data_IF_946021490263
#
_entry.id   IF_946021490263
#
_cell.length_a   1.000
_cell.length_b   1.000
_cell.length_c   1.000
_cell.angle_alpha   90.00
_cell.angle_beta   90.00
_cell.angle_gamma   90.00
#
_symmetry.space_group_name_H-M   'P 1'
#
loop_
_entity.id
_entity.type
_entity.pdbx_description
1 polymer ?
#
# COMPACT_ATOMS: atom_id res chain seq x y z
N UNK A 1 8.43 -9.55 25.15
CA UNK A 1 7.95 -8.95 23.94
C UNK A 1 6.72 -7.98 24.31
N UNK A 2 6.73 -6.74 24.14
CA UNK A 2 5.15 -6.36 24.20
C UNK A 2 4.39 -6.64 22.43
N UNK A 3 3.05 -6.73 23.18
CA UNK A 3 2.03 -7.54 21.89
C UNK A 3 2.19 -6.60 21.10
N UNK A 4 2.40 -6.71 19.87
CA UNK A 4 2.15 -5.42 18.80
C UNK A 4 0.91 -4.86 18.62
N UNK A 5 0.35 -4.00 18.59
CA UNK A 5 -0.67 -3.61 18.05
C UNK A 5 -0.26 -1.88 18.02
N UNK A 6 -1.47 -1.95 16.25
CA UNK A 6 -1.54 -0.74 15.72
C UNK A 6 -3.29 -0.43 15.84
N UNK A 7 -4.16 0.18 14.55
CA UNK A 7 -5.40 0.23 14.48
C UNK A 7 -5.52 -0.28 13.19
N UNK A 8 -6.46 -0.19 12.77
CA UNK A 8 -6.78 -1.07 11.54
C UNK A 8 -6.71 0.40 10.28
N UNK A 9 -5.61 -0.06 9.17
CA UNK A 9 -4.89 1.22 8.45
C UNK A 9 -6.23 1.90 7.62
N UNK A 10 -6.18 2.66 7.05
CA UNK A 10 -7.51 3.37 6.26
C UNK A 10 -7.62 2.63 5.10
N UNK A 11 -6.49 2.27 4.39
CA UNK A 11 -6.41 1.63 2.93
C UNK A 11 -7.52 0.13 3.50
N UNK A 12 -7.05 -0.53 4.42
CA UNK A 12 -7.80 -1.32 4.59
C UNK A 12 -9.59 -1.41 5.19
N UNK A 13 -9.34 -0.52 5.70
CA UNK A 13 -11.08 0.29 5.91
C UNK A 13 -11.85 0.31 4.55
N UNK A 14 -10.95 0.72 3.19
CA UNK A 14 -11.67 0.75 2.10
C UNK A 14 -11.58 -0.83 1.26
N UNK A 15 -10.58 -1.42 1.36
CA UNK A 15 -10.67 -2.81 0.95
C UNK A 15 -11.55 -3.64 1.32
N UNK A 16 -12.42 -3.51 3.14
CA UNK A 16 -13.31 -3.79 3.07
C UNK A 16 -14.68 -3.19 2.73
N UNK A 17 -14.41 -2.20 2.14
CA UNK A 17 -15.66 -1.55 1.63
C UNK A 17 -16.13 -1.23 -0.04
N UNK A 18 -15.05 -1.32 -0.80
CA UNK A 18 -14.87 -1.46 -2.26
C UNK A 18 -13.93 -2.14 -3.19
N UNK A 19 -13.00 -3.12 -2.18
CA UNK A 19 -12.37 -4.21 -2.41
C UNK A 19 -12.94 -5.52 -2.51
N UNK A 20 -14.49 -5.28 -1.91
CA UNK A 20 -14.82 -6.81 -2.13
C UNK A 20 -15.31 -7.68 -3.73
N UNK A 21 -15.24 -6.63 -4.17
CA UNK A 21 -15.91 -6.84 -6.03
C UNK A 21 -14.59 -7.46 -6.78
N UNK A 22 -13.53 -6.95 -6.49
CA UNK A 22 -12.68 -6.93 -6.86
C UNK A 22 -11.47 -8.77 -6.61
N UNK A 23 -11.10 -8.68 -7.53
CA UNK A 23 -9.64 -10.45 -7.41
C UNK A 23 -8.77 -9.83 -6.20
N UNK A 24 -8.28 -8.47 -5.75
CA UNK A 24 -7.88 -8.47 -4.78
C UNK A 24 -8.22 -7.33 -3.90
N UNK A 25 -8.86 -7.24 -2.57
CA UNK A 25 -9.22 -6.19 -2.06
C UNK A 25 -8.81 -5.22 -1.99
N UNK A 26 -7.10 -5.27 -1.46
CA UNK A 26 -6.05 -4.10 -1.84
C UNK A 26 -4.54 -4.93 -2.23
N UNK A 27 -3.92 -4.39 -2.61
CA UNK A 27 -2.43 -4.88 -2.77
C UNK A 27 -1.43 -3.81 -2.01
N UNK A 28 -0.13 -4.56 -1.52
CA UNK A 28 0.31 -3.88 -0.66
C UNK A 28 1.89 -4.05 -1.19
N UNK A 29 2.57 -2.79 -1.46
CA UNK A 29 3.62 -2.91 -2.01
C UNK A 29 5.19 -1.67 -1.41
N UNK A 30 6.10 -2.13 -1.46
CA UNK A 30 7.41 -1.68 -0.85
C UNK A 30 8.71 -1.65 -2.18
N UNK A 31 9.98 -0.72 -1.44
CA UNK A 31 10.85 -0.95 -2.10
C UNK A 31 12.12 -1.62 -1.45
N UNK A 32 11.54 -1.31 -0.15
CA UNK A 32 12.83 -2.44 0.85
C UNK A 32 12.25 -3.29 1.46
N UNK A 33 12.99 -4.49 1.45
CA UNK A 33 12.25 -5.69 2.86
C UNK A 33 13.05 -5.47 3.57
N UNK A 34 12.41 -5.76 4.89
CA UNK A 34 12.82 -5.89 6.17
C UNK A 34 12.56 -7.03 7.03
N UNK A 35 11.27 -8.29 6.41
CA UNK A 35 11.07 -8.84 6.88
C UNK A 35 11.67 -10.34 7.70
N UNK A 36 13.06 -9.75 7.43
CA UNK A 36 14.24 -10.78 8.06
C UNK A 36 14.61 -9.82 9.19
N UNK A 37 14.26 -8.87 9.69
CA UNK A 37 14.54 -8.00 11.17
C UNK A 37 13.30 -8.89 12.08
N UNK A 38 13.72 -9.88 13.24
CA UNK A 38 12.76 -10.51 14.23
C UNK A 38 13.27 -9.33 14.98
N UNK A 39 11.92 -8.74 16.29
CA UNK A 39 12.76 -7.92 17.57
C UNK A 39 12.33 -6.78 17.85
N UNK A 40 12.82 -6.37 18.41
CA UNK A 40 12.82 -4.69 18.51
C UNK A 40 13.91 -3.91 17.61
N UNK A 41 13.24 -2.95 16.38
CA UNK A 41 14.02 -2.31 15.72
C UNK A 41 14.93 -0.58 16.46
N UNK A 42 13.87 -0.52 17.32
CA UNK A 42 13.89 1.04 18.02
C UNK A 42 13.06 0.90 19.74
N UNK A 43 14.17 1.39 20.59
CA UNK A 43 13.89 1.97 21.75
C UNK A 43 12.43 0.72 22.63
N UNK A 44 12.68 -0.23 22.00
CA UNK A 44 11.58 -1.54 22.44
C UNK A 44 10.11 -1.64 21.58
N UNK A 45 10.17 -1.21 20.51
CA UNK A 45 9.21 -1.40 19.26
C UNK A 45 9.50 -2.14 18.44
N UNK A 46 8.49 -2.84 18.16
CA UNK A 46 8.63 -4.15 16.84
C UNK A 46 8.78 -3.62 16.17
N UNK A 47 9.56 -4.40 15.02
CA UNK A 47 9.91 -3.82 13.62
C UNK A 47 9.00 -3.94 12.87
N UNK A 48 8.16 -4.80 13.27
CA UNK A 48 6.79 -4.69 12.49
C UNK A 48 6.15 -3.43 12.23
N UNK A 49 6.06 -2.51 12.95
CA UNK A 49 5.67 -1.24 12.87
C UNK A 49 6.54 0.03 11.66
N UNK A 50 7.90 -0.84 11.24
CA UNK A 50 8.43 0.07 10.12
C UNK A 50 8.73 -0.94 8.90
N UNK A 51 8.20 -2.12 9.06
CA UNK A 51 7.47 -2.96 7.60
C UNK A 51 6.78 -2.96 7.26
N UNK A 52 5.60 -2.44 7.68
CA UNK A 52 4.13 -2.09 6.79
C UNK A 52 3.26 -0.82 7.28
N UNK A 53 2.75 -0.33 6.39
CA UNK A 53 1.68 0.94 7.00
C UNK A 53 0.48 0.20 6.39
N UNK A 54 0.22 -0.82 6.51
CA UNK A 54 -1.08 -1.50 6.04
C UNK A 54 -1.27 -2.93 7.18
N UNK A 55 -2.67 -2.46 7.98
CA UNK A 55 -2.96 -3.60 8.89
C UNK A 55 -4.48 -4.11 9.04
N UNK A 56 -4.67 -5.11 8.65
CA UNK A 56 -5.70 -5.64 8.53
C UNK A 56 -6.47 -5.93 9.52
N UNK A 57 -6.25 -5.88 11.18
CA UNK A 57 -6.97 -5.93 12.50
C UNK A 57 -5.77 -5.27 12.95
N UNK A 58 -5.93 -4.51 14.30
CA UNK A 58 -5.39 -4.03 15.61
C UNK A 58 -3.87 -4.70 15.46
N UNK A 59 -4.05 -6.42 15.34
CA UNK A 59 -2.57 -7.14 15.52
C UNK A 59 -2.28 -7.78 14.38
N UNK A 60 -2.91 -7.36 12.92
CA UNK A 60 -1.84 -7.95 11.94
C UNK A 60 -1.89 -6.97 11.22
N UNK A 61 0.06 -6.99 10.79
CA UNK A 61 0.37 -6.23 9.72
C UNK A 61 0.67 -7.14 8.65
N UNK A 62 0.19 -6.18 7.26
CA UNK A 62 0.38 -6.87 6.21
C UNK A 62 1.48 -6.69 5.59
N UNK A 63 1.95 -7.90 5.39
CA UNK A 63 3.16 -7.53 4.28
C UNK A 63 3.14 -7.03 3.40
N UNK A 64 4.59 -6.41 3.07
CA UNK A 64 4.38 -5.75 1.90
C UNK A 64 5.49 -6.08 0.39
N UNK A 65 4.97 -6.17 -0.20
CA UNK A 65 5.48 -6.74 -1.47
C UNK A 65 6.93 -6.18 -2.22
N UNK A 66 7.72 -6.63 -2.16
CA UNK A 66 9.14 -5.45 -3.04
C UNK A 66 9.70 -6.02 -4.32
N UNK A 67 8.86 -7.65 -5.03
CA UNK A 67 9.09 -8.09 -6.02
C UNK A 67 8.61 -7.42 -7.02
N UNK A 68 9.28 -6.90 -8.33
CA UNK A 68 7.93 -6.44 -9.10
C UNK A 68 7.39 -8.12 -10.15
N UNK A 69 8.32 -8.97 -9.70
CA UNK A 69 7.41 -10.14 -10.61
C UNK A 69 6.77 -11.05 -9.89
N UNK A 70 6.96 -10.85 -8.50
CA UNK A 70 5.53 -11.71 -7.33
C UNK A 70 4.73 -11.17 -7.60
N UNK A 71 4.67 -9.54 -7.48
CA UNK A 71 3.17 -8.44 -7.84
C UNK A 71 3.08 -8.89 -9.24
N UNK A 72 3.97 -8.93 -10.28
CA UNK A 72 2.55 -9.57 -11.62
C UNK A 72 2.58 -10.92 -11.28
N UNK A 73 2.94 -11.86 -11.20
CA UNK A 73 2.37 -12.84 -10.81
C UNK A 73 1.16 -13.16 -10.05
N UNK A 74 1.33 -12.05 -8.91
CA UNK A 74 -0.18 -12.02 -7.91
C UNK A 74 -1.35 -11.53 -9.22
N UNK A 75 -0.66 -10.23 -9.42
CA UNK A 75 -1.89 -9.78 -10.55
C UNK A 75 -2.32 -10.59 -11.47
N UNK A 76 -1.65 -11.14 -12.34
CA UNK A 76 -1.76 -11.81 -13.83
C UNK A 76 -1.59 -13.46 -13.68
N UNK A 77 -1.52 -13.96 -12.91
CA UNK A 77 -0.83 -15.52 -13.16
C UNK A 77 0.14 -15.24 -13.17
N UNK A 78 1.39 -15.06 -13.52
CA UNK A 78 2.85 -15.32 -14.38
C UNK A 78 2.76 -15.09 -16.11
N UNK A 79 4.10 -15.71 -16.33
CA UNK A 79 3.89 -15.99 -17.81
C UNK A 79 3.06 -17.18 -17.98
N UNK A 80 2.65 -17.33 -19.23
CA UNK A 80 1.51 -18.75 -19.61
C UNK A 80 0.83 -18.23 -20.33
N UNK A 81 -0.08 -19.19 -20.83
CA UNK A 81 -1.81 -19.63 -21.43
C UNK A 81 -2.60 -19.10 -20.62
N UNK A 82 -3.73 -18.53 -20.81
CA UNK A 82 -5.29 -18.72 -20.16
C UNK A 82 -5.37 -19.93 -19.23
N UNK A 83 -5.28 -20.93 -19.64
CA UNK A 83 -5.11 -22.42 -19.53
C UNK A 83 -3.88 -22.94 -17.88
N UNK A 84 -2.88 -22.13 -18.18
CA UNK A 84 -1.64 -22.31 -17.46
C UNK A 84 -1.87 -21.35 -16.14
N UNK A 85 -2.37 -20.41 -16.08
CA UNK A 85 -2.89 -19.54 -15.04
C UNK A 85 -3.55 -20.11 -14.81
N UNK A 86 -4.95 -20.53 -15.16
CA UNK A 86 -6.34 -21.15 -14.44
C UNK A 86 -5.46 -22.42 -13.94
N UNK A 87 -4.76 -23.37 -14.29
CA UNK A 87 -4.47 -24.29 -14.07
C UNK A 87 -3.78 -24.53 -12.28
N UNK A 88 -2.67 -23.42 -12.23
CA UNK A 88 -1.94 -22.75 -11.22
C UNK A 88 -3.21 -22.25 -10.08
N UNK A 89 -3.57 -21.50 -10.63
CA UNK A 89 -5.41 -21.01 -9.36
C UNK A 89 -6.33 -22.16 -9.04
N UNK A 90 -5.95 -23.29 -10.10
CA UNK A 90 -7.09 -24.67 -9.07
C UNK A 90 -6.07 -25.75 -8.34
N UNK A 91 -4.54 -25.41 -8.26
CA UNK A 91 -4.09 -26.32 -8.07
C UNK A 91 -4.26 -25.36 -6.54
N UNK A 92 -3.59 -23.85 -6.12
CA UNK A 92 -3.72 -22.95 -5.16
C UNK A 92 -5.20 -23.50 -4.48
N UNK A 93 -6.44 -23.12 -4.84
CA UNK A 93 -7.44 -23.69 -4.35
C UNK A 93 -7.27 -24.64 -3.56
N UNK A 94 -7.24 -25.97 -4.77
CA UNK A 94 -7.39 -27.29 -3.79
C UNK A 94 -6.16 -27.43 -2.41
N UNK A 95 -5.04 -26.71 -2.35
CA UNK A 95 -4.14 -26.60 -0.98
C UNK A 95 -5.23 -26.07 -0.19
N UNK A 96 -6.04 -25.22 -0.56
CA UNK A 96 -6.70 -24.31 0.46
C UNK A 96 -7.80 -25.32 0.40
N UNK A 97 -8.53 -26.09 0.16
CA UNK A 97 -9.65 -27.21 0.80
C UNK A 97 -9.16 -28.37 1.36
N UNK A 98 -7.69 -28.01 1.52
CA UNK A 98 -7.20 -29.06 2.14
C UNK A 98 -6.76 -28.73 3.83
N UNK A 99 -6.71 -27.55 4.01
CA UNK A 99 -6.12 -26.68 5.22
C UNK A 99 -7.25 -26.48 6.20
N UNK A 100 -8.64 -26.14 5.17
CA UNK A 100 -9.89 -25.69 6.33
C UNK A 100 -10.10 -26.67 7.09
N UNK A 101 -10.29 -27.95 6.57
CA UNK A 101 -11.29 -29.13 7.36
C UNK A 101 -9.84 -29.29 8.69
N UNK A 102 -8.70 -29.41 8.48
CA UNK A 102 -7.67 -29.34 9.30
C UNK A 102 -7.76 -28.35 10.25
N UNK A 103 -7.83 -27.04 10.26
CA UNK A 103 -7.56 -25.69 10.74
C UNK A 103 -9.05 -25.97 11.90
N UNK A 104 -10.68 -26.19 11.06
CA UNK A 104 -11.85 -26.43 11.85
C UNK A 104 -11.52 -27.60 13.18
N UNK A 105 -10.91 -28.35 12.66
CA UNK A 105 -10.39 -29.81 13.85
C UNK A 105 -9.53 -28.97 14.90
N UNK A 106 -8.72 -28.31 14.35
CA UNK A 106 -8.15 -27.61 15.39
C UNK A 106 -8.46 -26.63 16.74
N UNK A 107 -9.45 -26.32 16.05
CA UNK A 107 -10.10 -25.29 16.66
C UNK A 107 -10.85 -25.45 18.35
N UNK A 108 -11.65 -26.98 17.95
CA UNK A 108 -12.16 -27.60 18.97
C UNK A 108 -11.25 -27.99 20.24
N UNK A 109 -10.28 -27.73 19.69
CA UNK A 109 -8.91 -27.68 21.13
C UNK A 109 -8.02 -26.71 21.36
N UNK A 110 -8.49 -25.72 20.74
CA UNK A 110 -8.24 -24.10 21.59
C UNK A 110 -8.78 -23.43 22.58
N UNK A 111 -8.17 -22.74 23.39
CA UNK A 111 -8.90 -21.99 24.53
C UNK A 111 -9.39 -20.98 23.37
N UNK A 112 -9.64 -19.33 24.46
CA UNK A 112 -10.43 -18.36 23.47
C UNK A 112 -9.95 -17.40 22.65
N UNK A 113 -8.67 -17.05 22.98
CA UNK A 113 -7.89 -16.20 21.92
C UNK A 113 -6.86 -16.83 21.11
N UNK A 114 -6.89 -18.21 21.23
CA UNK A 114 -5.99 -19.05 20.40
C UNK A 114 -7.18 -19.39 18.85
N UNK A 115 -8.66 -19.31 19.50
CA UNK A 115 -9.48 -19.60 18.71
C UNK A 115 -9.84 -18.98 17.52
N UNK A 116 -9.82 -17.26 18.42
CA UNK A 116 -10.29 -16.12 17.70
C UNK A 116 -8.95 -15.78 16.44
N UNK A 117 -7.59 -16.06 16.40
CA UNK A 117 -6.56 -15.94 16.02
C UNK A 117 -7.04 -17.05 14.94
N UNK A 118 -7.53 -18.37 14.70
CA UNK A 118 -8.02 -19.23 13.93
C UNK A 118 -9.07 -18.56 13.39
N UNK A 119 -10.01 -18.56 13.81
CA UNK A 119 -11.08 -17.62 13.08
C UNK A 119 -10.77 -16.79 12.07
N UNK A 120 -9.69 -15.71 12.47
CA UNK A 120 -9.47 -14.89 11.45
C UNK A 120 -8.35 -15.32 10.56
N UNK A 121 -7.49 -16.23 10.49
CA UNK A 121 -7.02 -17.37 9.92
C UNK A 121 -7.48 -17.84 8.62
N UNK A 122 -8.69 -18.40 9.11
CA UNK A 122 -9.86 -19.00 8.26
C UNK A 122 -10.65 -18.06 7.40
N UNK A 123 -10.92 -17.31 8.12
CA UNK A 123 -11.30 -15.98 6.90
C UNK A 123 -10.95 -15.53 6.03
N UNK A 124 -9.14 -15.32 6.16
CA UNK A 124 -8.78 -14.82 5.18
C UNK A 124 -7.97 -15.98 4.38
N UNK A 125 -8.14 -17.02 4.60
CA UNK A 125 -8.11 -18.37 3.88
C UNK A 125 -9.28 -18.13 2.97
N UNK A 126 -10.86 -18.35 3.52
CA UNK A 126 -11.75 -17.93 2.84
C UNK A 126 -11.86 -16.91 1.39
N UNK A 127 -11.24 -15.88 1.97
CA UNK A 127 -10.80 -14.46 1.16
C UNK A 127 -9.97 -15.24 -0.13
N UNK A 128 -9.05 -15.73 0.45
CA UNK A 128 -8.20 -16.51 -0.55
C UNK A 128 -8.85 -16.89 -2.02
N UNK A 129 -9.53 -18.06 -1.09
CA UNK A 129 -10.74 -19.13 -1.87
C UNK A 129 -11.77 -18.14 -2.77
N UNK A 130 -12.37 -16.95 -2.45
CA UNK A 130 -13.24 -16.58 -3.06
C UNK A 130 -12.69 -15.45 -4.14
N UNK A 131 -11.23 -15.07 -3.56
CA UNK A 131 -10.43 -14.63 -4.93
C UNK A 131 -9.73 -15.42 -5.98
N UNK A 132 -9.62 -16.90 -5.95
CA UNK A 132 -9.37 -17.39 -6.63
C UNK A 132 -10.64 -17.73 -8.23
N UNK A 133 -11.94 -18.16 -7.25
CA UNK A 133 -13.03 -18.25 -8.06
C UNK A 133 -13.11 -16.91 -8.75
N UNK A 134 -13.41 -15.49 -8.35
CA UNK A 134 -13.28 -14.35 -9.55
C UNK A 134 -12.29 -14.67 -10.53
N UNK A 135 -10.89 -14.74 -10.17
CA UNK A 135 -10.27 -14.86 -11.06
C UNK A 135 -10.20 -15.73 -12.30
N UNK A 136 -10.44 -16.77 -12.12
CA UNK A 136 -11.39 -18.03 -12.98
C UNK A 136 -12.44 -17.44 -13.61
N UNK A 137 -13.22 -16.74 -13.09
CA UNK A 137 -13.92 -16.27 -13.81
C UNK A 137 -13.79 -14.55 -14.96
N UNK A 138 -12.89 -14.00 -14.53
CA UNK A 138 -12.54 -12.60 -15.67
C UNK A 138 -11.50 -13.52 -16.21
N UNK A 139 -10.64 -13.84 -16.23
CA UNK A 139 -9.12 -14.66 -17.34
C UNK A 139 -9.32 -14.27 -18.62
N UNK A 140 -9.93 -13.65 -19.47
CA UNK A 140 -10.11 -13.45 -20.53
C UNK A 140 -9.17 -11.96 -21.13
N UNK A 141 -8.84 -11.21 -19.72
CA UNK A 141 -8.50 -9.97 -20.10
C UNK A 141 -7.20 -10.01 -20.40
N UNK A 142 -6.39 -10.18 -21.27
CA UNK A 142 -5.06 -10.18 -21.87
C UNK A 142 -4.81 -8.98 -21.54
N UNK A 143 -3.60 -8.72 -20.79
CA UNK A 143 -2.80 -7.11 -20.27
C UNK A 143 -1.30 -7.24 -20.69
N UNK A 144 -0.87 -7.10 -21.79
CA UNK A 144 0.57 -6.97 -22.20
C UNK A 144 0.99 -6.50 -21.62
N UNK A 145 2.05 -7.16 -20.36
CA UNK A 145 2.82 -6.33 -19.76
C UNK A 145 4.24 -7.56 -19.59
N UNK A 146 5.35 -7.40 -20.31
CA UNK A 146 6.53 -8.24 -20.26
C UNK A 146 6.48 -8.57 -18.50
N UNK A 147 6.48 -9.63 -18.52
CA UNK A 147 7.15 -9.67 -16.55
C UNK A 147 8.51 -9.27 -16.15
N UNK A 148 8.56 -8.80 -15.44
CA UNK A 148 10.11 -8.16 -14.60
C UNK A 148 10.90 -9.30 -14.42
N UNK A 149 12.11 -9.23 -14.29
CA UNK A 149 13.30 -10.02 -13.80
C UNK A 149 13.85 -9.47 -12.87
N UNK A 150 13.23 -9.89 -11.37
CA UNK A 150 13.69 -9.75 -10.63
C UNK A 150 13.12 -8.25 -10.22
N UNK A 151 14.24 -7.71 -9.11
CA UNK A 151 13.89 -6.47 -8.10
C UNK A 151 14.93 -5.77 -8.62
N UNK A 152 14.70 -4.94 -9.84
CA UNK A 152 15.85 -3.85 -10.43
C UNK A 152 16.83 -3.52 -8.97
N UNK A 153 18.24 -2.90 -9.50
CA UNK A 153 19.17 -2.31 -8.88
C UNK A 153 18.94 -0.44 -8.92
N UNK A 154 18.13 0.04 -10.25
CA UNK A 154 17.99 1.02 -10.12
C UNK A 154 16.99 1.65 -9.46
N UNK A 155 16.87 2.60 -8.47
CA UNK A 155 15.21 2.87 -8.05
C UNK A 155 14.67 3.47 -8.81
N UNK A 156 14.73 4.00 -9.71
CA UNK A 156 13.48 4.97 -10.79
C UNK A 156 12.67 3.33 -11.74
N UNK A 157 14.27 2.62 -11.72
CA UNK A 157 13.01 1.57 -12.77
C UNK A 157 12.06 0.69 -11.95
N UNK A 158 12.60 0.06 -9.98
CA UNK A 158 11.83 -0.05 -8.87
C UNK A 158 10.59 0.34 -9.17
N UNK A 159 10.56 1.52 -8.72
CA UNK A 159 9.17 2.37 -8.57
C UNK A 159 8.57 2.30 -9.46
N UNK A 160 9.44 2.69 -10.64
CA UNK A 160 8.13 2.63 -12.22
C UNK A 160 7.76 1.20 -12.28
N UNK A 161 8.28 0.31 -12.20
CA UNK A 161 7.53 -0.96 -12.63
C UNK A 161 6.44 -1.52 -11.38
N UNK A 162 6.53 -1.23 -10.20
CA UNK A 162 5.44 -1.15 -9.42
C UNK A 162 4.25 -0.09 -9.48
N UNK A 163 4.50 0.81 -9.92
CA UNK A 163 3.53 2.08 -10.67
C UNK A 163 3.11 1.64 -11.56
N UNK A 164 3.62 0.86 -12.84
CA UNK A 164 2.88 0.34 -13.46
C UNK A 164 1.71 -0.79 -13.66
N UNK A 165 2.27 -1.70 -12.45
CA UNK A 165 1.35 -2.73 -12.02
C UNK A 165 0.32 -2.22 -11.53
N UNK A 166 0.12 -0.99 -10.48
CA UNK A 166 -0.57 0.06 -9.97
C UNK A 166 -1.58 0.19 -11.41
N UNK A 167 -1.17 0.81 -12.14
CA UNK A 167 -1.73 1.57 -13.21
C UNK A 167 -2.60 0.51 -13.89
N UNK A 168 -1.85 -0.35 -14.39
CA UNK A 168 -3.05 -1.67 -15.10
C UNK A 168 -3.86 -2.26 -13.81
N UNK A 169 -3.56 -2.54 -12.52
CA UNK A 169 -4.29 -2.90 -11.86
C UNK A 169 -5.61 -2.35 -11.64
N UNK A 170 -5.67 -0.68 -11.88
CA UNK A 170 -6.79 0.04 -12.00
C UNK A 170 -7.41 0.06 -13.21
N UNK A 171 -6.89 -0.20 -14.70
CA UNK A 171 -7.47 -0.17 -15.53
C UNK A 171 -8.08 -1.66 -15.63
N UNK A 172 -7.75 -2.51 -15.25
CA UNK A 172 -8.72 -3.79 -15.03
C UNK A 172 -9.13 -4.44 -14.02
N UNK A 173 -9.74 -3.06 -13.09
CA UNK A 173 -10.20 -3.88 -11.83
C UNK A 173 -9.96 -4.90 -11.27
N UNK A 174 -8.57 -4.80 -11.01
CA UNK A 174 -8.20 -5.92 -10.42
C UNK A 174 -8.02 -6.01 -9.06
N UNK A 175 -8.01 -4.73 -8.81
CA UNK A 175 -7.75 -3.47 -7.26
C UNK A 175 -7.65 -2.62 -7.40
N UNK A 176 -9.15 -1.99 -6.37
CA UNK A 176 -9.06 -0.10 -6.13
C UNK A 176 -8.86 -0.09 -5.15
N UNK A 177 -7.62 -0.37 -4.06
CA UNK A 177 -6.85 -0.09 -3.05
C UNK A 177 -5.76 -0.86 -3.43
N UNK A 178 -4.31 0.45 -3.19
CA UNK A 178 -3.31 0.23 -3.53
C UNK A 178 -2.58 1.03 -2.46
N UNK A 179 -1.44 0.18 -1.62
CA UNK A 179 -0.43 1.53 -0.68
C UNK A 179 0.82 1.11 -1.33
N UNK A 180 1.84 2.03 -1.27
CA UNK A 180 2.63 1.95 -1.47
C UNK A 180 4.35 2.36 -0.91
N UNK A 181 4.48 1.97 0.08
CA UNK A 181 6.19 2.62 0.65
C UNK A 181 7.37 2.83 -0.07
N UNK A 182 7.18 3.94 -0.81
CA UNK A 182 8.39 4.06 -1.14
C UNK A 182 9.82 4.12 -0.67
N UNK A 183 9.83 4.44 0.63
CA UNK A 183 10.69 4.57 1.85
C UNK A 183 10.44 4.58 2.72
N UNK A 184 11.39 3.81 3.71
CA UNK A 184 10.79 3.66 5.24
C UNK A 184 11.75 4.70 6.04
N UNK A 185 11.51 4.79 7.21
CA UNK A 185 12.05 5.92 7.98
C UNK A 185 13.25 5.43 8.40
N UNK A 186 14.11 3.97 8.37
CA UNK A 186 15.67 3.39 8.76
C UNK A 186 16.02 2.98 7.40
N UNK A 187 15.63 3.41 6.17
CA UNK A 187 15.94 3.26 4.86
C UNK A 187 17.83 3.77 4.56
N UNK A 188 18.07 2.48 4.70
CA UNK A 188 19.57 2.51 4.04
C UNK A 188 19.89 2.36 3.27
N UNK A 189 18.98 3.01 2.04
CA UNK A 189 19.73 3.21 0.38
C UNK A 189 20.10 4.18 -0.11
N UNK A 190 21.12 4.21 -0.82
CA UNK A 190 21.58 5.41 -1.12
C UNK A 190 21.61 5.65 -2.99
N UNK A 191 21.31 6.83 -3.63
CA UNK A 191 20.86 7.49 -4.60
C UNK A 191 21.75 7.84 -5.50
N UNK A 192 22.65 6.89 -5.71
CA UNK A 192 23.85 7.74 -6.58
C UNK A 192 23.47 8.15 -8.30
N UNK A 193 22.59 7.48 -8.67
CA UNK A 193 21.75 8.24 -10.13
C UNK A 193 21.29 9.52 -10.08
N UNK A 194 21.77 10.31 -8.34
CA UNK A 194 20.92 11.64 -8.54
C UNK A 194 21.88 12.24 -7.10
N UNK A 195 23.42 11.54 -7.50
CA UNK A 195 24.43 12.27 -6.34
C UNK A 195 24.20 12.10 -5.57
N UNK A 196 23.18 11.49 -4.29
CA UNK A 196 23.20 10.93 -3.02
C UNK A 196 23.82 9.62 -2.74
N UNK A 197 24.70 9.96 -2.42
CA UNK A 197 25.66 9.26 -1.82
C UNK A 197 25.81 8.44 -0.30
N UNK A 198 25.02 9.00 0.52
CA UNK A 198 24.89 8.95 2.07
C UNK A 198 23.78 7.97 1.81
N UNK A 199 23.37 7.58 3.22
CA UNK A 199 22.17 6.78 3.68
C UNK A 199 20.76 7.52 3.94
N UNK A 200 19.75 7.06 3.44
CA UNK A 200 18.22 8.19 3.46
C UNK A 200 18.15 8.74 4.33
N UNK A 201 18.54 7.56 5.76
CA UNK A 201 17.77 7.82 6.85
C UNK A 201 19.23 8.65 7.41
N UNK A 202 20.25 8.25 6.96
CA UNK A 202 21.31 9.22 7.45
C UNK A 202 21.57 10.97 6.80
N UNK A 203 21.01 10.93 5.97
CA UNK A 203 20.95 12.25 5.07
C UNK A 203 19.35 12.68 5.76
N UNK A 204 18.45 12.21 6.03
CA UNK A 204 17.70 12.91 6.79
C UNK A 204 17.60 13.64 8.02
N UNK A 205 18.87 13.29 8.87
CA UNK A 205 19.38 14.04 10.34
C UNK A 205 20.17 14.96 9.60
N UNK A 206 20.17 16.18 8.68
CA UNK A 206 20.85 16.97 8.08
C UNK A 206 21.43 18.05 8.98
N UNK A 207 20.90 17.95 10.50
CA UNK A 207 21.36 19.04 11.39
C UNK A 207 21.67 20.46 10.88
N UNK A 208 20.65 21.26 9.56
CA UNK A 208 20.56 22.28 9.42
C UNK A 208 21.32 22.75 8.41
N UNK A 209 22.65 21.70 7.89
CA UNK A 209 24.14 22.02 7.30
C UNK A 209 23.10 22.01 5.59
N UNK A 210 23.56 23.38 5.28
CA UNK A 210 23.20 23.63 3.82
C UNK A 210 23.63 22.56 3.08
N UNK A 211 24.43 21.63 2.59
CA UNK A 211 24.87 20.53 2.00
C UNK A 211 23.83 19.44 2.07
N UNK A 212 23.60 18.86 3.19
CA UNK A 212 22.42 18.27 3.52
C UNK A 212 21.02 18.39 3.65
N UNK A 213 20.94 19.76 3.84
CA UNK A 213 19.23 20.16 3.05
C UNK A 213 18.96 20.01 1.76
N UNK A 214 20.50 20.44 0.74
CA UNK A 214 20.09 20.37 -0.13
C UNK A 214 20.13 18.93 -1.04
N UNK A 215 21.04 18.17 -0.47
CA UNK A 215 21.01 16.93 -0.40
C UNK A 215 19.20 15.97 -0.80
N UNK A 216 19.09 16.52 0.95
CA UNK A 216 17.78 15.43 1.54
C UNK A 216 16.33 16.02 0.52
N UNK A 217 16.63 17.75 -0.12
CA UNK A 217 15.61 17.95 -1.14
C UNK A 217 15.38 17.98 -2.49
N UNK A 218 17.07 17.17 -3.03
CA UNK A 218 17.41 16.44 -4.39
C UNK A 218 16.54 15.33 -4.32
N UNK A 219 16.74 14.36 -3.23
CA UNK A 219 15.89 12.91 -2.78
C UNK A 219 14.66 12.97 -3.05
N UNK A 220 13.88 14.25 -2.51
CA UNK A 220 12.36 14.26 -2.53
C UNK A 220 12.19 14.96 -3.26
N UNK A 221 12.83 15.61 -4.21
CA UNK A 221 12.07 16.13 -5.49
C UNK A 221 12.30 14.59 -6.67
N UNK A 222 13.14 13.67 -6.18
CA UNK A 222 13.58 12.27 -6.99
C UNK A 222 11.88 11.75 -7.00
N UNK A 223 11.95 11.58 -5.40
CA UNK A 223 10.73 10.75 -5.45
C UNK A 223 9.29 11.03 -5.59
N UNK A 224 8.87 12.47 -5.68
CA UNK A 224 8.26 13.24 -5.95
C UNK A 224 8.03 13.29 -7.45
N UNK A 225 9.34 13.31 -8.75
CA UNK A 225 9.04 13.02 -9.90
C UNK A 225 9.08 11.42 -10.20
N UNK A 226 9.29 10.96 -9.47
CA UNK A 226 8.76 9.24 -10.02
C UNK A 226 7.14 8.99 -9.65
N UNK A 227 6.71 9.49 -8.63
CA UNK A 227 5.49 9.73 -8.56
C UNK A 227 4.51 10.53 -9.69
N UNK A 228 4.78 11.83 -9.90
CA UNK A 228 4.53 12.61 -10.80
C UNK A 228 4.31 12.27 -12.41
N UNK A 229 5.38 11.19 -12.92
CA UNK A 229 5.04 10.49 -13.66
C UNK A 229 3.69 9.38 -13.86
N UNK A 230 3.84 8.84 -12.29
CA UNK A 230 2.64 7.93 -12.72
C UNK A 230 1.24 8.45 -12.51
N UNK A 231 1.53 9.67 -11.77
CA UNK A 231 0.15 10.61 -11.95
C UNK A 231 -0.10 11.20 -13.41
N UNK A 232 0.91 11.26 -14.32
CA UNK A 232 1.09 11.60 -15.72
C UNK A 232 0.54 10.65 -16.67
N UNK A 233 0.62 9.48 -15.99
CA UNK A 233 0.24 8.12 -17.29
C UNK A 233 -1.30 7.68 -16.77
N UNK A 234 -1.60 8.04 -15.49
CA UNK A 234 -3.17 8.13 -14.98
C UNK A 234 -4.18 9.15 -16.01
N UNK A 235 -3.47 10.19 -15.87
CA UNK A 235 -4.55 11.52 -16.45
C UNK A 235 -3.96 11.12 -18.05
N UNK A 236 -3.32 10.53 -18.96
CA UNK A 236 -3.31 10.51 -20.04
C UNK A 236 -4.03 8.62 -20.34
N UNK A 237 -4.48 7.95 -19.39
CA UNK A 237 -5.06 6.87 -19.94
C UNK A 237 -7.09 6.80 -19.58
N UNK A 238 -7.38 7.13 -20.48
CA UNK A 238 -8.96 6.79 -20.72
C UNK A 238 -9.34 5.58 -20.09
N UNK A 239 -10.76 6.60 -19.49
CA UNK A 239 -11.46 5.69 -18.71
C UNK A 239 -12.83 6.86 -18.48
N UNK A 240 -14.21 5.74 -19.29
CA UNK A 240 -15.25 5.93 -19.49
C UNK A 240 -15.25 7.30 -20.14
N UNK A 241 -15.86 8.55 -19.62
CA UNK A 241 -16.20 9.84 -20.08
C UNK A 241 -14.73 10.74 -19.59
N UNK A 242 -13.88 10.47 -19.08
CA UNK A 242 -12.85 11.14 -18.24
C UNK A 242 -11.17 10.16 -18.97
N UNK A 243 -10.93 10.08 -17.83
CA UNK A 243 -9.58 9.50 -17.47
C UNK A 243 -9.24 8.94 -16.19
N UNK A 244 -8.14 7.86 -16.09
CA UNK A 244 -8.09 7.11 -14.44
C UNK A 244 -7.90 8.15 -13.34
N UNK A 245 -7.24 9.44 -13.53
CA UNK A 245 -6.77 10.60 -13.01
C UNK A 245 -8.23 11.14 -12.22
N UNK A 246 -9.33 10.77 -13.07
CA UNK A 246 -10.60 11.82 -12.70
C UNK A 246 -11.47 10.85 -11.98
N UNK A 247 -11.01 9.64 -11.78
CA UNK A 247 -12.35 8.66 -11.21
C UNK A 247 -11.33 8.26 -9.80
N UNK A 248 -9.63 8.22 -9.43
CA UNK A 248 -9.03 7.96 -8.52
C UNK A 248 -8.80 9.18 -7.73
N UNK A 249 -8.56 8.61 -6.40
CA UNK A 249 -7.87 9.82 -5.30
C UNK A 249 -6.35 9.24 -4.86
N UNK A 250 -5.48 9.99 -5.09
CA UNK A 250 -3.96 9.40 -4.71
C UNK A 250 -3.88 10.46 -3.67
N UNK A 251 -3.01 10.26 -2.55
CA UNK A 251 -2.09 10.33 -1.62
C UNK A 251 -0.71 10.34 -1.68
N UNK A 252 -0.24 11.40 -1.30
CA UNK A 252 2.10 11.47 -1.61
C UNK A 252 1.63 12.19 -0.46
N UNK A 253 2.88 11.64 0.58
CA UNK A 253 2.86 12.48 1.78
C UNK A 253 4.17 11.54 2.36
N UNK A 254 4.86 11.91 3.33
CA UNK A 254 5.15 11.31 4.54
C UNK A 254 4.74 11.29 6.22
N UNK A 255 5.03 10.66 6.94
CA UNK A 255 4.66 10.49 8.39
C UNK A 255 5.83 11.49 9.45
N UNK A 256 6.66 12.64 8.72
CA UNK A 256 7.62 13.74 9.15
C UNK A 256 7.47 14.45 8.55
N UNK A 257 7.47 16.12 8.79
CA UNK A 257 7.58 17.67 8.51
C UNK A 257 8.98 18.02 8.02
N UNK A 258 9.51 17.61 9.80
CA UNK A 258 11.01 17.49 9.53
C UNK A 258 11.20 16.41 10.27
N UNK A 259 12.43 15.73 9.31
CA UNK A 259 12.89 14.47 9.70
C UNK A 259 14.05 14.87 10.58
N UNK A 260 14.33 15.85 10.56
CA UNK A 260 16.27 16.01 11.47
C UNK A 260 15.55 16.22 12.90
N UNK A 261 14.18 16.70 13.03
CA UNK A 261 13.90 16.46 14.38
C UNK A 261 12.78 15.53 14.84
N UNK A 262 12.68 14.74 14.00
CA UNK A 262 11.20 13.56 13.81
C UNK A 262 9.96 14.05 14.09
N UNK A 263 9.56 15.74 13.51
CA UNK A 263 8.18 16.14 13.26
C UNK A 263 7.30 15.44 12.92
N UNK A 264 6.32 15.40 13.53
CA UNK A 264 4.83 14.86 12.85
C UNK A 264 3.84 15.92 13.31
N UNK A 265 4.12 17.20 13.09
CA UNK A 265 2.94 18.26 13.26
C UNK A 265 3.70 18.60 11.59
N UNK A 266 2.31 19.46 11.01
CA UNK A 266 2.41 20.14 9.46
C UNK A 266 2.72 19.14 8.61
N UNK A 267 2.58 18.13 8.30
CA UNK A 267 3.14 16.72 7.23
C UNK A 267 2.47 17.14 6.01
N UNK A 268 3.12 17.04 5.10
CA UNK A 268 3.38 17.95 3.57
C UNK A 268 2.47 16.63 2.89
N UNK A 269 1.28 16.58 2.72
CA UNK A 269 0.66 15.96 2.32
C UNK A 269 0.15 16.31 0.91
N UNK A 270 0.08 15.72 -0.19
CA UNK A 270 -0.37 15.42 -1.54
C UNK A 270 -1.41 15.13 -2.19
N UNK A 271 -2.76 15.86 -2.49
CA UNK A 271 -3.68 14.78 -3.05
C UNK A 271 -4.02 14.72 -4.32
N UNK A 272 -4.04 14.28 -4.94
CA UNK A 272 -4.48 14.28 -6.51
C UNK A 272 -5.55 13.54 -7.09
N UNK A 273 -5.96 13.67 -8.13
CA UNK A 273 -7.13 13.00 -8.42
C UNK A 273 -8.35 13.61 -8.36
N UNK A 274 -9.52 13.22 -9.10
CA UNK A 274 -10.98 13.56 -9.26
C UNK A 274 -11.57 13.20 -8.30
N UNK A 275 -11.21 11.83 -8.00
CA UNK A 275 -12.38 10.80 -7.47
C UNK A 275 -13.37 11.13 -7.83
N UNK A 276 -14.08 10.89 -9.40
CA UNK A 276 -15.08 11.01 -9.63
C UNK A 276 -16.06 12.32 -9.77
N UNK A 277 -15.42 13.41 -9.75
CA UNK A 277 -15.96 14.34 -9.35
C UNK A 277 -16.60 15.08 -8.24
N UNK A 278 -15.82 14.16 -6.93
CA UNK A 278 -15.90 14.56 -5.23
C UNK A 278 -14.76 15.09 -4.86
N UNK A 279 -13.42 15.04 -5.80
CA UNK A 279 -12.31 16.14 -5.10
C UNK A 279 -12.18 17.48 -6.04
N UNK A 280 -12.02 18.35 -5.09
CA UNK A 280 -11.52 19.79 -5.28
C UNK A 280 -9.92 19.95 -5.91
N UNK A 281 -9.42 20.24 -6.85
CA UNK A 281 -8.16 20.49 -7.13
C UNK A 281 -7.77 21.81 -7.13
N UNK A 282 -6.37 21.84 -7.33
CA UNK A 282 -6.01 23.40 -7.44
C UNK A 282 -6.01 24.31 -5.73
N UNK A 283 -5.76 23.64 -5.00
CA UNK A 283 -5.88 24.33 -3.18
C UNK A 283 -4.57 23.93 -2.51
N UNK A 284 -4.10 24.93 -2.14
CA UNK A 284 -3.60 24.49 -0.52
C UNK A 284 -4.18 24.93 0.59
N UNK A 285 -4.38 23.87 1.09
CA UNK A 285 -5.55 24.24 2.56
C UNK A 285 -4.41 23.51 3.73
N UNK A 286 -4.47 25.09 4.87
CA UNK A 286 -3.56 25.13 5.57
C UNK A 286 -4.45 25.09 6.45
N UNK A 287 -4.42 23.95 7.94
CA UNK A 287 -5.11 23.71 9.13
C UNK A 287 -4.47 24.46 10.29
N UNK A 288 -5.26 24.30 11.56
CA UNK A 288 -4.74 25.02 12.68
C UNK A 288 -3.59 23.85 13.28
N UNK A 289 -2.80 24.40 13.93
CA UNK A 289 -1.50 23.40 14.94
C UNK A 289 -2.81 22.35 15.47
N UNK A 290 -2.43 21.47 15.10
CA UNK A 290 -3.06 19.87 15.91
C UNK A 290 -3.90 19.68 15.75
N UNK A 291 -4.21 20.13 14.38
CA UNK A 291 -5.17 19.40 13.32
C UNK A 291 -5.16 18.03 13.26
N UNK A 292 -5.71 16.99 13.50
CA UNK A 292 -5.08 15.40 13.20
C UNK A 292 -5.47 15.12 11.96
N UNK A 293 -4.65 14.34 10.94
CA UNK A 293 -4.41 13.67 9.79
C UNK A 293 -5.44 13.13 10.00
N UNK A 294 -5.93 12.23 10.37
CA UNK A 294 -7.08 11.15 10.62
C UNK A 294 -8.45 12.19 10.11
N UNK A 295 -8.82 13.31 10.12
CA UNK A 295 -9.74 14.11 9.68
C UNK A 295 -9.86 14.15 8.17
N UNK A 296 -8.26 13.89 7.36
CA UNK A 296 -8.40 13.57 5.90
C UNK A 296 -9.02 12.06 5.44
N UNK A 297 -8.41 11.23 7.22
CA UNK A 297 -9.10 10.14 6.32
C UNK A 297 -10.48 10.05 6.57
N UNK A 298 -11.10 10.75 7.41
CA UNK A 298 -13.11 10.55 7.12
C UNK A 298 -13.21 11.60 6.35
N UNK A 299 -12.70 12.25 5.54
CA UNK A 299 -12.99 12.54 4.28
C UNK A 299 -13.13 12.10 3.04
N UNK A 300 -11.47 11.28 3.22
CA UNK A 300 -11.97 10.23 2.04
C UNK A 300 -13.13 9.18 2.13
N UNK A 301 -13.20 8.18 3.30
CA UNK A 301 -14.62 7.63 3.73
C UNK A 301 -15.47 7.93 3.03
N UNK A 302 -16.53 9.34 3.55
CA UNK A 302 -17.24 9.88 2.85
C UNK A 302 -17.11 9.71 1.50
N UNK A 303 -16.10 10.69 0.80
CA UNK A 303 -16.37 10.16 -0.94
C UNK A 303 -15.92 8.99 -0.98
N UNK A 304 -15.75 8.03 -0.33
CA UNK A 304 -16.20 6.63 -0.83
C UNK A 304 -17.68 5.76 -0.29
N UNK A 305 -18.60 6.66 0.18
CA UNK A 305 -19.71 6.61 0.96
C UNK A 305 -19.53 5.99 1.55
N UNK A 306 -18.57 5.60 2.48
CA UNK A 306 -18.60 5.15 4.15
C UNK A 306 -19.45 6.36 5.05
N UNK A 307 -20.30 6.13 5.80
CA UNK A 307 -20.66 7.29 7.11
C UNK A 307 -19.70 7.12 8.44
N UNK A 308 -18.95 6.92 8.35
CA UNK A 308 -17.78 7.19 9.37
C UNK A 308 -17.58 8.37 10.03
N UNK A 309 -17.89 8.70 11.63
CA UNK A 309 -17.95 10.26 12.27
C UNK A 309 -16.68 9.76 12.61
N UNK A 310 -15.46 9.11 13.26
CA UNK A 310 -14.22 8.72 14.01
C UNK A 310 -13.71 7.85 12.69
N UNK A 311 -12.42 8.36 12.78
CA UNK A 311 -11.16 7.23 12.13
C UNK A 311 -9.71 7.46 12.98
N UNK A 312 -9.10 6.99 13.94
CA UNK A 312 -8.20 6.63 15.00
C UNK A 312 -8.19 8.20 15.85
N UNK A 313 -7.61 8.79 15.68
CA UNK A 313 -7.60 10.15 16.69
C UNK A 313 -8.46 11.15 15.89
N UNK A 314 -9.25 11.44 14.86
CA UNK A 314 -9.91 12.15 14.20
C UNK A 314 -10.71 12.76 15.13
N UNK A 315 -11.16 14.23 15.02
CA UNK A 315 -11.74 15.25 16.04
C UNK A 315 -12.74 16.26 15.30
N UNK A 316 -12.81 15.44 13.58
CA UNK A 316 -13.15 16.43 12.77
C UNK A 316 -13.23 16.07 11.16
N UNK A 317 -13.46 16.69 9.97
CA UNK A 317 -13.52 15.90 8.83
C UNK A 317 -12.97 17.56 7.87
N UNK A 318 -12.02 16.79 6.84
CA UNK A 318 -11.22 18.08 6.29
C UNK A 318 -12.00 18.47 4.91
N UNK A 319 -12.40 19.51 4.67
CA UNK A 319 -13.35 19.50 3.32
C UNK A 319 -12.14 19.15 2.18
N UNK A 320 -12.74 18.33 1.29
CA UNK A 320 -12.07 18.09 0.16
C UNK A 320 -12.92 18.52 -1.13
#
# INVERSE_FOLDING_TARGET
MTDVRAGVSFDQVLAKHIGQTTTFPSIEVATEDFSGYVGACDNGWACAYLNTISWADPTTPLPMEINPRVVFERLFGGAGTAEQRLERMRLGRSILDSIIPEATRLQNGLGGRDKEKLDTYLTNVREIERRLERAEKTSDTQVALNAPVGVPADFGEHVGLLFDMMHVAFQTDTTRVFTFQMARELSQRIYPEIGCLDPHHAMSHHRNEPLLLAANARLQLYHYSLFAKFVQKLADTPDGEGTLLDHVILQYGSGMSDSNAHSHHDLPIVVVGGGAGTVKGNRHLAYPVGTPFANLHVAYAHKFGLDIQTFGDSNGVIDL
#
